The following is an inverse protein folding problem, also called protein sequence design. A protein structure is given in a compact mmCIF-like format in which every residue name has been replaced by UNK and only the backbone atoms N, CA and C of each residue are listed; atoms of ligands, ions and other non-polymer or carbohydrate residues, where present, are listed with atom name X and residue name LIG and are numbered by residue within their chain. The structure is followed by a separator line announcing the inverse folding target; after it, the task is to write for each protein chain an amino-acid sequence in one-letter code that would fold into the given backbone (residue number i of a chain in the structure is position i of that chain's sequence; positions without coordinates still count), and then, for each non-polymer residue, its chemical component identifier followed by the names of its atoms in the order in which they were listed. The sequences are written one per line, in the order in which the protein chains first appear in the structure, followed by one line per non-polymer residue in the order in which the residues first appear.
data_IF_346952744504
#
_entry.id   IF_346952744504
#
_cell.length_a   1.000
_cell.length_b   1.000
_cell.length_c   1.000
_cell.angle_alpha   90.00
_cell.angle_beta   90.00
_cell.angle_gamma   90.00
#
_symmetry.space_group_name_H-M   'P 1'
#
loop_
_entity.id
_entity.type
_entity.pdbx_description
1 polymer ?
#
# COMPACT_ATOMS: atom_id res chain seq x y z
N UNK A 1 -26.49 17.21 -24.00
CA UNK A 1 -26.09 17.78 -22.44
C UNK A 1 -26.99 16.48 -21.89
N UNK A 2 -27.18 14.96 -21.73
CA UNK A 2 -27.87 14.42 -20.67
C UNK A 2 -26.67 13.18 -20.34
N UNK A 3 -25.68 12.42 -21.20
CA UNK A 3 -25.14 11.40 -20.54
C UNK A 3 -24.45 11.42 -19.06
N UNK A 4 -24.04 12.59 -18.96
CA UNK A 4 -22.93 12.96 -17.66
C UNK A 4 -24.25 13.21 -16.66
N UNK A 5 -25.46 13.83 -16.38
CA UNK A 5 -26.35 14.26 -16.10
C UNK A 5 -27.03 12.76 -15.51
N UNK A 6 -27.22 11.40 -15.77
CA UNK A 6 -27.56 10.35 -15.65
C UNK A 6 -26.37 9.28 -15.33
N UNK A 7 -25.23 9.34 -15.47
CA UNK A 7 -24.06 8.89 -14.43
C UNK A 7 -24.09 9.76 -13.55
N UNK A 8 -24.23 10.78 -13.31
CA UNK A 8 -24.48 11.81 -11.83
C UNK A 8 -24.92 10.57 -10.71
N UNK A 9 -26.69 11.43 -11.43
CA UNK A 9 -27.42 10.64 -10.56
C UNK A 9 -27.59 9.15 -10.46
N UNK A 10 -26.84 8.19 -11.30
CA UNK A 10 -26.31 6.96 -10.80
C UNK A 10 -25.73 6.89 -9.95
N UNK A 11 -24.84 7.32 -10.32
CA UNK A 11 -23.65 7.66 -8.68
C UNK A 11 -23.48 8.04 -7.71
N UNK A 12 -24.59 9.05 -7.67
CA UNK A 12 -25.49 9.84 -5.98
C UNK A 12 -26.83 8.51 -5.65
N UNK A 13 -27.25 7.67 -6.43
CA UNK A 13 -28.40 6.91 -5.55
C UNK A 13 -27.50 5.44 -5.94
N UNK A 14 -26.52 4.88 -6.05
CA UNK A 14 -25.42 3.90 -5.95
C UNK A 14 -26.02 3.69 -4.30
N UNK A 15 -25.96 2.01 -3.74
CA UNK A 15 -25.80 1.82 -2.77
C UNK A 15 -24.24 2.04 -2.05
N UNK A 16 -23.33 2.49 -2.94
CA UNK A 16 -21.89 2.32 -2.18
C UNK A 16 -22.08 3.87 -2.70
N UNK A 17 -23.13 4.65 -3.27
CA UNK A 17 -22.91 6.37 -3.30
C UNK A 17 -22.38 7.30 -2.23
N UNK A 18 -22.50 8.99 -2.69
CA UNK A 18 -22.01 9.55 -1.00
C UNK A 18 -22.95 9.72 -0.56
N UNK A 19 -23.55 9.63 -0.29
CA UNK A 19 -24.45 9.27 0.49
C UNK A 19 -24.49 8.47 1.93
N UNK A 20 -23.48 7.15 1.42
CA UNK A 20 -23.20 5.77 2.62
C UNK A 20 -21.58 6.01 3.07
N UNK A 21 -21.44 5.53 4.36
CA UNK A 21 -20.30 5.45 4.51
C UNK A 21 -19.12 4.75 3.85
N UNK A 22 -19.58 4.05 3.45
CA UNK A 22 -19.30 3.02 1.85
C UNK A 22 -18.18 3.72 1.19
N UNK A 23 -18.92 5.06 1.00
CA UNK A 23 -18.05 6.29 0.53
C UNK A 23 -17.23 6.78 0.90
N UNK A 24 -17.46 7.35 2.07
CA UNK A 24 -16.68 8.36 2.54
C UNK A 24 -15.76 7.89 4.08
N UNK A 25 -15.46 6.31 4.21
CA UNK A 25 -14.65 5.55 4.56
C UNK A 25 -13.74 5.26 3.86
N UNK A 26 -13.95 4.73 2.22
CA UNK A 26 -12.81 4.53 1.76
C UNK A 26 -12.11 5.58 1.10
N UNK A 27 -13.17 6.86 1.01
CA UNK A 27 -12.67 8.37 0.69
C UNK A 27 -11.52 8.93 1.77
N UNK A 28 -11.60 8.43 2.95
CA UNK A 28 -10.41 9.05 4.30
C UNK A 28 -9.15 7.68 4.02
N UNK A 29 -9.55 6.71 3.74
CA UNK A 29 -8.24 6.01 3.70
C UNK A 29 -7.39 5.92 2.21
N UNK A 30 -7.92 7.00 1.42
CA UNK A 30 -6.90 7.73 0.53
C UNK A 30 -5.91 8.66 1.17
N UNK A 31 -5.69 8.80 2.27
CA UNK A 31 -4.67 9.64 3.01
C UNK A 31 -3.49 8.85 3.55
N UNK A 32 -4.12 7.43 3.12
CA UNK A 32 -2.97 6.29 3.41
C UNK A 32 -2.04 6.19 2.05
N UNK A 33 -2.91 6.19 1.10
CA UNK A 33 -2.25 6.64 -0.42
C UNK A 33 -1.58 7.66 -0.28
N UNK A 34 -1.68 8.46 0.22
CA UNK A 34 -1.31 9.95 -0.16
C UNK A 34 0.06 9.89 0.83
N UNK A 35 -0.06 9.62 1.58
CA UNK A 35 1.25 9.57 2.95
C UNK A 35 2.39 8.28 2.31
N UNK A 36 2.37 7.06 1.42
CA UNK A 36 2.73 6.27 0.70
C UNK A 36 3.52 6.68 -0.50
N UNK A 37 2.48 7.65 -0.92
CA UNK A 37 3.34 8.37 -2.25
C UNK A 37 4.30 9.33 -2.01
N UNK A 38 3.96 9.89 -0.45
CA UNK A 38 4.80 11.43 0.01
C UNK A 38 5.97 10.37 0.48
N UNK A 39 5.87 9.12 0.90
CA UNK A 39 7.01 8.51 1.50
C UNK A 39 7.87 7.83 0.51
N UNK A 40 7.51 8.25 -0.65
CA UNK A 40 8.89 7.70 -1.61
C UNK A 40 9.77 9.13 -1.81
N UNK A 41 10.04 10.34 -1.68
CA UNK A 41 10.63 10.88 -1.50
C UNK A 41 11.48 10.77 -0.36
N UNK A 42 11.49 9.93 0.66
CA UNK A 42 12.17 9.34 2.01
C UNK A 42 13.11 8.20 1.40
N UNK A 43 14.43 8.55 2.58
CA UNK A 43 15.69 8.07 2.10
C UNK A 43 15.37 6.53 2.63
N UNK A 44 15.21 5.52 1.74
CA UNK A 44 15.36 3.99 1.77
C UNK A 44 15.88 3.48 2.99
N UNK A 45 16.67 3.41 3.56
CA UNK A 45 17.38 3.38 5.49
C UNK A 45 16.20 3.56 6.18
N UNK A 46 14.96 4.50 5.99
CA UNK A 46 14.44 5.04 7.03
C UNK A 46 12.71 4.30 7.00
N UNK A 47 13.10 3.56 5.56
CA UNK A 47 11.63 2.95 5.36
C UNK A 47 11.44 1.30 6.05
N UNK A 48 10.44 1.42 6.46
CA UNK A 48 10.87 -0.17 7.46
C UNK A 48 9.82 -1.41 6.33
N UNK A 49 10.70 -1.97 5.74
CA UNK A 49 10.24 -3.36 5.07
C UNK A 49 9.38 -4.04 5.62
N UNK A 50 9.45 -4.57 6.46
CA UNK A 50 7.96 -5.32 7.54
C UNK A 50 7.02 -4.45 7.47
N UNK A 51 7.30 -3.38 7.52
CA UNK A 51 5.85 -2.54 7.62
C UNK A 51 5.27 -2.66 5.87
N UNK A 52 5.75 -2.18 5.24
CA UNK A 52 5.12 -2.29 3.83
C UNK A 52 4.89 -3.87 3.85
N UNK A 53 5.64 -4.12 3.71
CA UNK A 53 5.53 -5.92 3.20
C UNK A 53 3.99 -6.39 4.11
N UNK A 54 3.91 -5.98 5.03
CA UNK A 54 2.45 -6.29 6.00
C UNK A 54 0.93 -5.49 5.25
N UNK A 55 1.41 -3.92 4.48
CA UNK A 55 0.63 -2.89 4.27
C UNK A 55 0.22 -3.72 2.98
N UNK A 56 1.24 -4.22 2.13
CA UNK A 56 1.01 -5.08 0.75
C UNK A 56 0.08 -6.03 0.80
N UNK A 57 0.14 -6.85 2.05
CA UNK A 57 -0.28 -8.52 2.22
C UNK A 57 -1.43 -8.10 2.27
N UNK A 58 -2.15 -7.39 3.10
CA UNK A 58 -3.19 -6.73 3.65
C UNK A 58 -4.22 -6.33 2.63
N UNK A 59 -3.27 -5.51 1.97
CA UNK A 59 -4.02 -4.56 0.59
C UNK A 59 -4.20 -5.36 0.26
N UNK A 60 -3.41 -6.47 -0.63
CA UNK A 60 -3.73 -7.60 -1.60
C UNK A 60 -5.17 -8.56 -1.28
N UNK A 61 -5.14 -8.88 0.32
CA UNK A 61 -6.52 -9.35 0.74
C UNK A 61 -8.05 -8.67 0.32
N UNK A 62 -7.51 -7.44 1.17
CA UNK A 62 -8.97 -6.62 0.95
C UNK A 62 -9.59 -6.35 -0.25
N UNK A 63 -8.51 -5.97 -1.73
CA UNK A 63 -8.73 -6.49 -3.11
C UNK A 63 -9.62 -7.24 -3.58
N UNK A 64 -8.74 -8.26 -3.50
CA UNK A 64 -9.75 -9.67 -3.66
C UNK A 64 -11.11 -9.55 -3.34
N UNK A 65 -11.28 -9.47 -2.18
CA UNK A 65 -12.40 -9.51 -0.95
C UNK A 65 -13.30 -8.24 -1.55
N UNK A 66 -13.12 -7.15 -2.17
CA UNK A 66 -14.08 -6.04 -2.67
C UNK A 66 -14.79 -6.18 -3.88
N UNK A 67 -14.44 -6.91 -4.56
CA UNK A 67 -14.93 -7.89 -5.60
C UNK A 67 -15.54 -8.85 -5.13
N UNK A 68 -15.80 -8.89 -4.25
CA UNK A 68 -16.55 -10.50 -4.13
C UNK A 68 -17.47 -10.69 -3.10
N UNK A 69 -17.61 -8.95 -2.45
CA UNK A 69 -18.51 -8.87 -1.26
C UNK A 69 -20.01 -8.17 -2.13
N UNK A 70 -20.94 -8.12 -1.72
CA UNK A 70 -22.17 -8.14 -2.74
C UNK A 70 -23.01 -6.63 -1.54
N UNK A 71 -23.11 -5.70 -1.98
CA UNK A 71 -22.87 -4.71 -3.33
C UNK A 71 -21.39 -4.65 -3.38
N UNK A 72 -20.64 -4.64 -4.98
CA UNK A 72 -19.51 -4.49 -4.84
C UNK A 72 -18.74 -2.88 -4.50
N UNK A 73 -18.15 -2.90 -4.26
CA UNK A 73 -17.51 -1.38 -3.90
C UNK A 73 -16.35 -1.50 -4.08
N UNK A 74 -16.55 -0.31 -5.31
CA UNK A 74 -15.31 -0.17 -6.18
C UNK A 74 -14.30 0.70 -5.57
N UNK A 75 -14.73 1.68 -4.60
CA UNK A 75 -13.82 2.81 -4.17
C UNK A 75 -12.95 1.84 -3.23
N UNK A 76 -13.49 1.46 -2.70
CA UNK A 76 -12.67 0.07 -1.47
C UNK A 76 -11.78 -0.67 -2.17
N UNK A 77 -11.76 -1.22 -3.55
CA UNK A 77 -11.24 -1.98 -4.46
C UNK A 77 -10.10 -1.30 -5.14
N UNK A 78 -10.14 0.45 -5.17
CA UNK A 78 -9.22 1.45 -5.47
C UNK A 78 -8.27 1.56 -4.66
N UNK A 79 -8.77 1.78 -3.53
CA UNK A 79 -8.34 2.22 -2.25
C UNK A 79 -6.81 1.50 -2.53
N UNK A 80 -7.11 0.05 -2.37
CA UNK A 80 -6.31 -0.97 -1.64
C UNK A 80 -5.84 -1.70 -2.60
N UNK A 81 -5.99 -1.49 -3.67
CA UNK A 81 -5.25 -1.47 -5.17
C UNK A 81 -3.81 -0.63 -5.50
N UNK A 82 -4.54 0.74 -5.34
CA UNK A 82 -3.81 1.88 -5.16
C UNK A 82 -2.30 1.52 -3.78
N UNK A 83 -2.88 1.28 -2.72
CA UNK A 83 -2.39 1.27 -1.73
C UNK A 83 -0.97 -0.49 -2.12
N UNK A 84 -1.66 -1.06 -2.65
CA UNK A 84 -0.76 -2.67 -3.02
C UNK A 84 0.69 -1.96 -4.29
N UNK A 85 -0.07 -0.94 -4.86
CA UNK A 85 0.96 -0.42 -5.73
C UNK A 85 2.03 -0.12 -5.33
N UNK A 86 1.28 1.28 -4.45
CA UNK A 86 2.36 2.42 -3.61
C UNK A 86 3.33 1.24 -2.35
N UNK A 87 3.11 0.24 -1.85
CA UNK A 87 3.38 -0.59 -1.02
C UNK A 87 5.04 -1.17 -1.69
N UNK A 88 4.22 -2.19 -3.10
CA UNK A 88 5.19 -2.24 -3.53
C UNK A 88 6.03 -2.33 -3.81
N UNK A 89 6.34 -0.82 -4.65
CA UNK A 89 6.74 -0.03 -5.04
C UNK A 89 7.87 0.39 -3.95
N UNK A 90 7.62 0.34 -2.68
CA UNK A 90 8.27 0.80 -1.87
C UNK A 90 9.43 -0.11 -1.17
N UNK A 91 8.56 -1.56 -1.59
CA UNK A 91 9.65 -2.62 -1.32
C UNK A 91 10.53 -3.36 -2.22
N UNK A 92 10.20 -3.34 -3.46
CA UNK A 92 10.65 -3.01 -4.41
C UNK A 92 12.33 -2.12 -4.56
N UNK A 93 12.08 -1.04 -3.95
CA UNK A 93 12.99 -0.17 -3.90
C UNK A 93 13.89 -0.42 -3.00
N UNK A 94 13.56 -0.94 -2.11
CA UNK A 94 14.25 -1.72 -0.58
C UNK A 94 14.88 -2.57 -1.11
N UNK A 95 14.38 -3.92 -1.67
CA UNK A 95 15.14 -5.06 -2.22
C UNK A 95 15.88 -4.50 -3.07
N UNK A 96 15.74 -3.14 -4.35
CA UNK A 96 16.87 -2.82 -5.53
C UNK A 96 18.01 -2.56 -4.46
N UNK A 97 17.74 -1.66 -3.41
CA UNK A 97 18.83 -0.66 -2.60
C UNK A 97 19.83 -1.81 -2.18
N UNK A 98 19.09 -2.84 -1.63
CA UNK A 98 20.42 -3.87 -0.96
C UNK A 98 20.79 -4.67 -1.74
N UNK A 99 20.49 -4.94 -2.90
CA UNK A 99 20.98 -6.10 -3.65
C UNK A 99 22.49 -4.74 -4.10
N UNK A 100 22.44 -3.71 -4.40
CA UNK A 100 23.47 -2.89 -4.82
C UNK A 100 24.24 -2.87 -3.51
N UNK A 101 23.89 -2.96 -2.68
CA UNK A 101 25.02 -2.61 -1.20
C UNK A 101 25.55 -4.23 -1.40
N UNK A 102 25.11 -5.49 -2.22
CA UNK A 102 26.11 -6.65 -1.82
C UNK A 102 25.10 -7.61 -1.21
N UNK A 103 24.32 -7.06 -0.40
CA UNK A 103 23.41 -8.16 0.14
C UNK A 103 22.90 -9.33 -0.72
N UNK A 104 22.49 -10.45 -0.02
CA UNK A 104 21.96 -11.41 -1.47
C UNK A 104 20.97 -11.08 -0.40
N UNK A 105 19.55 -12.22 -1.61
CA UNK A 105 18.06 -12.04 -2.00
C UNK A 105 17.92 -13.08 -0.23
N UNK A 106 18.65 -13.58 0.10
CA UNK A 106 17.88 -14.20 1.40
C UNK A 106 18.23 -13.50 2.59
N UNK A 107 19.49 -12.49 3.10
CA UNK A 107 19.78 -11.64 3.64
C UNK A 107 19.04 -10.44 3.83
N UNK A 108 18.47 -9.95 2.13
CA UNK A 108 17.08 -9.20 2.38
C UNK A 108 15.83 -9.55 2.18
N UNK A 109 15.18 -10.66 2.27
CA UNK A 109 14.05 -11.16 2.51
C UNK A 109 14.09 -11.41 4.01
N UNK A 110 15.49 -11.55 4.96
CA UNK A 110 15.37 -11.80 6.01
C UNK A 110 15.30 -10.50 6.77
N UNK A 111 15.77 -9.47 6.46
CA UNK A 111 15.74 -7.85 6.99
C UNK A 111 14.15 -7.43 6.66
N UNK A 112 13.66 -7.88 5.56
CA UNK A 112 12.32 -7.11 5.45
C UNK A 112 11.60 -8.35 5.74
N UNK A 113 11.53 -9.23 6.52
CA UNK A 113 10.60 -10.33 7.69
C UNK A 113 10.67 -9.89 9.07
N UNK A 114 12.04 -9.79 9.63
CA UNK A 114 12.53 -9.65 10.93
C UNK A 114 12.53 -7.90 11.30
N UNK A 115 12.32 -7.61 10.00
CA UNK A 115 13.05 -5.92 10.67
C UNK A 115 13.96 -5.94 10.78
N UNK A 116 14.74 -4.39 11.02
CA UNK A 116 16.03 -4.24 11.30
C UNK A 116 17.08 -4.88 12.66
N UNK A 117 16.89 -5.41 13.01
CA UNK A 117 16.86 -6.53 14.22
C UNK A 117 18.68 -7.06 14.30
N UNK A 118 19.98 -6.01 13.78
CA UNK A 118 20.85 -6.93 13.98
C UNK A 118 22.24 -5.93 13.22
N UNK A 119 21.55 -4.57 12.90
CA UNK A 119 22.62 -4.44 12.36
C UNK A 119 24.03 -3.00 12.82
N UNK A 120 23.92 -3.10 14.08
CA UNK A 120 24.63 -2.32 14.79
C UNK A 120 25.33 -3.09 15.79
N UNK A 121 25.71 -3.91 15.54
CA UNK A 121 26.47 -4.94 15.74
C UNK A 121 27.43 -5.77 15.10
N UNK A 122 27.03 -5.69 13.67
CA UNK A 122 28.16 -5.95 12.61
C UNK A 122 29.16 -4.66 12.42
N UNK A 123 28.51 -3.54 12.85
CA UNK A 123 28.96 -1.91 12.45
C UNK A 123 30.54 -1.93 13.18
N UNK A 124 29.97 -2.06 14.80
CA UNK A 124 30.77 -2.30 15.94
C UNK A 124 31.76 -3.26 15.99
N UNK A 125 31.87 -4.74 15.41
CA UNK A 125 32.78 -5.15 15.35
C UNK A 125 33.75 -4.87 14.21
N UNK A 126 33.46 -4.10 13.29
CA UNK A 126 34.86 -3.61 12.02
C UNK A 126 34.90 -2.51 12.18
N UNK A 127 34.99 -1.71 13.79
CA UNK A 127 35.80 -0.83 13.92
C UNK A 127 36.85 -0.90 14.66
#
# INVERSE_FOLDING_TARGET
MSTINIAFRRFWQSETGPKTVHFWAPTLKWGLVIAGLTDINRPVDKVSGAQNLSLLSTAVIWTRWSFVIKPKNMLLASVNSFLTLTAGYQLARIVNYRLRNGDTIQQTFSYILNGAGNRNNEKLIQE
#
